data_IF_389292784594
#
_entry.id   IF_389292784594
#
_cell.length_a   1.000
_cell.length_b   1.000
_cell.length_c   1.000
_cell.angle_alpha   90.00
_cell.angle_beta   90.00
_cell.angle_gamma   90.00
#
_symmetry.space_group_name_H-M   'P 1'
#
loop_
_entity.id
_entity.type
_entity.pdbx_description
1 polymer ?
#
# COMPACT_ATOMS: atom_id res chain seq x y z
N UNK A 1 19.62 14.89 4.72
CA UNK A 1 18.31 14.38 5.91
C UNK A 1 18.87 12.73 6.38
N UNK A 2 18.85 12.17 7.24
CA UNK A 2 19.15 10.64 7.45
C UNK A 2 17.79 10.42 6.66
N UNK A 3 17.69 9.02 6.15
CA UNK A 3 16.46 8.25 5.41
C UNK A 3 15.87 7.39 7.22
N UNK A 4 14.79 7.78 7.26
CA UNK A 4 13.82 7.21 8.17
C UNK A 4 13.41 6.03 7.35
N UNK A 5 13.20 4.97 8.25
CA UNK A 5 12.49 3.36 7.65
C UNK A 5 11.32 3.61 8.35
N UNK A 6 10.65 2.57 7.76
CA UNK A 6 8.71 2.52 7.85
C UNK A 6 8.80 1.41 7.40
N UNK A 7 8.27 0.01 8.08
CA UNK A 7 7.70 -0.83 8.02
C UNK A 7 6.14 -0.22 7.22
N UNK A 8 5.92 -1.17 5.94
CA UNK A 8 4.91 -0.73 5.46
C UNK A 8 3.54 -1.96 5.17
N UNK A 9 2.66 -2.32 5.03
CA UNK A 9 2.16 -3.35 4.15
C UNK A 9 1.28 -2.31 3.43
N UNK A 10 1.55 -3.62 2.10
CA UNK A 10 1.39 -3.34 0.61
C UNK A 10 -0.06 -3.80 0.66
N UNK A 11 -1.24 -2.59 0.17
CA UNK A 11 -2.43 -2.74 0.24
C UNK A 11 -2.80 -2.87 -1.18
N UNK A 12 -3.65 -3.86 -2.03
CA UNK A 12 -4.39 -3.68 -3.31
C UNK A 12 -5.97 -3.54 -2.89
N UNK A 13 -5.81 -2.97 -1.77
CA UNK A 13 -7.61 -2.38 -1.10
C UNK A 13 -7.51 -0.99 -1.24
N UNK A 14 -6.74 -0.03 -1.17
CA UNK A 14 -6.07 1.02 -0.86
C UNK A 14 -5.40 1.84 -1.48
N UNK A 15 -5.51 3.02 -2.18
CA UNK A 15 -4.53 3.87 -2.94
C UNK A 15 -3.41 4.94 -2.16
N UNK A 16 -3.28 5.38 -0.99
CA UNK A 16 -2.54 5.54 -0.39
C UNK A 16 -1.32 5.61 0.13
N UNK A 17 0.00 6.10 0.33
CA UNK A 17 0.79 5.95 1.18
C UNK A 17 0.41 6.49 2.51
N UNK A 18 0.69 6.17 3.80
CA UNK A 18 0.46 6.96 5.00
C UNK A 18 1.39 6.35 6.24
N UNK A 19 2.33 7.31 6.75
CA UNK A 19 3.10 6.62 7.95
C UNK A 19 2.89 7.77 9.24
N UNK A 20 3.13 7.49 10.16
CA UNK A 20 2.85 8.41 11.23
C UNK A 20 3.81 9.33 11.70
N UNK A 21 3.05 10.67 11.81
CA UNK A 21 4.25 11.52 11.93
C UNK A 21 4.43 11.76 13.78
N UNK A 22 5.45 12.68 14.03
CA UNK A 22 6.00 12.45 15.40
C UNK A 22 5.06 13.53 16.03
N UNK A 23 4.27 14.51 15.68
CA UNK A 23 3.40 14.98 16.09
C UNK A 23 2.33 14.23 16.59
N UNK A 24 1.77 13.18 16.33
CA UNK A 24 0.75 11.78 16.46
C UNK A 24 1.16 11.47 17.72
N UNK A 25 -0.22 11.23 18.68
CA UNK A 25 0.16 11.17 19.73
C UNK A 25 -1.27 10.03 20.74
N UNK A 26 -1.65 9.70 19.67
CA UNK A 26 -2.38 8.20 19.65
C UNK A 26 -1.42 7.22 20.07
N UNK A 27 -1.73 5.91 21.14
CA UNK A 27 -0.89 5.15 21.08
C UNK A 27 -0.19 4.41 20.17
N UNK A 28 -1.38 3.81 19.15
CA UNK A 28 -0.77 3.27 17.83
C UNK A 28 0.55 3.94 17.15
N UNK A 29 0.49 5.45 16.99
CA UNK A 29 1.83 6.05 16.96
C UNK A 29 3.00 6.05 18.31
N UNK A 30 2.82 5.88 18.90
CA UNK A 30 3.99 5.56 19.68
C UNK A 30 4.66 4.80 20.05
N UNK A 31 3.95 3.83 19.71
CA UNK A 31 4.72 2.43 19.19
C UNK A 31 5.19 1.96 17.62
N UNK A 32 4.95 3.01 17.19
CA UNK A 32 5.86 2.47 15.56
C UNK A 32 6.18 3.70 15.56
N UNK A 33 7.21 3.14 14.23
CA UNK A 33 8.35 4.16 13.74
C UNK A 33 7.52 5.53 13.50
N UNK A 34 7.94 6.70 13.91
CA UNK A 34 7.48 8.33 13.11
C UNK A 34 8.46 8.98 12.50
N UNK A 35 7.95 10.20 11.25
CA UNK A 35 8.39 11.25 10.75
C UNK A 35 8.21 12.47 11.65
N UNK A 36 9.79 12.99 12.03
CA UNK A 36 9.40 14.37 12.24
C UNK A 36 9.87 15.31 10.88
N UNK A 37 9.31 16.11 11.02
CA UNK A 37 9.01 16.78 9.99
C UNK A 37 10.09 18.22 10.33
N UNK A 38 10.38 18.74 11.69
CA UNK A 38 11.16 19.93 11.82
C UNK A 38 12.24 19.91 11.67
N UNK A 39 12.67 18.35 11.79
CA UNK A 39 13.91 17.96 11.43
C UNK A 39 14.21 18.32 9.90
N UNK A 40 13.63 18.21 9.00
CA UNK A 40 13.41 18.29 7.39
C UNK A 40 12.96 19.96 7.49
N UNK A 41 13.50 20.90 5.94
CA UNK A 41 13.32 21.73 5.48
C UNK A 41 12.00 21.47 4.68
N UNK A 42 10.90 22.09 5.73
CA UNK A 42 9.79 22.33 5.53
C UNK A 42 9.27 22.57 4.07
N UNK A 43 8.50 21.82 3.46
CA UNK A 43 7.60 22.17 2.08
C UNK A 43 6.16 21.76 2.71
N UNK A 44 5.24 22.95 2.74
CA UNK A 44 4.14 23.29 2.68
C UNK A 44 3.51 23.98 3.87
N UNK A 45 2.99 24.59 4.77
CA UNK A 45 2.06 24.55 6.20
C UNK A 45 0.95 24.01 6.23
N UNK A 46 0.52 23.35 7.41
CA UNK A 46 -0.69 23.04 7.59
C UNK A 46 -1.52 23.56 7.80
N UNK A 47 -2.86 23.05 6.90
CA UNK A 47 -3.97 23.52 7.35
C UNK A 47 -5.31 22.58 7.16
N UNK A 48 -5.42 21.69 5.86
CA UNK A 48 -6.01 20.69 5.62
C UNK A 48 -5.45 19.13 6.02
N UNK A 49 -6.26 18.65 6.93
CA UNK A 49 -6.21 16.71 7.21
C UNK A 49 -7.44 16.29 6.78
N UNK A 50 -7.36 15.27 6.38
CA UNK A 50 -7.92 14.16 5.21
C UNK A 50 -8.07 12.66 6.61
N UNK A 51 -9.49 12.20 6.71
CA UNK A 51 -9.59 11.28 7.21
C UNK A 51 -9.64 10.03 5.99
N UNK A 52 -8.68 9.27 6.29
CA UNK A 52 -8.52 7.69 5.63
C UNK A 52 -8.98 6.47 6.37
N UNK A 53 -10.26 6.59 5.60
CA UNK A 53 -11.14 5.31 6.25
C UNK A 53 -10.88 3.72 5.46
N UNK A 54 -10.41 2.78 6.71
CA UNK A 54 -10.14 1.29 6.45
C UNK A 54 -11.40 0.89 7.10
N UNK A 55 -11.61 -0.24 6.58
CA UNK A 55 -12.77 -1.60 6.98
C UNK A 55 -12.32 -1.74 8.71
N UNK A 56 -11.23 -1.50 8.99
CA UNK A 56 -11.16 -2.12 10.49
C UNK A 56 -10.73 -0.34 11.57
N UNK A 57 -10.78 0.58 10.90
CA UNK A 57 -10.35 1.84 11.69
C UNK A 57 -10.19 3.06 10.58
N UNK A 58 -9.63 3.65 11.48
CA UNK A 58 -9.44 5.65 10.95
C UNK A 58 -8.31 6.17 10.84
N UNK A 59 -7.85 6.09 9.98
CA UNK A 59 -6.16 7.35 10.17
C UNK A 59 -6.67 8.73 9.82
N UNK A 60 -6.67 9.97 10.60
CA UNK A 60 -6.53 11.21 10.11
C UNK A 60 -5.40 11.80 9.84
N UNK A 61 -5.02 12.37 8.52
CA UNK A 61 -3.30 12.41 8.42
C UNK A 61 -3.28 13.81 7.61
N UNK A 62 -2.63 14.49 6.98
CA UNK A 62 -1.87 15.51 6.71
C UNK A 62 -0.77 15.55 5.23
N UNK A 63 -1.33 16.13 4.13
CA UNK A 63 -0.44 15.51 2.86
C UNK A 63 1.09 15.87 3.46
N UNK A 64 1.82 15.60 2.75
CA UNK A 64 3.16 16.24 2.63
C UNK A 64 3.96 15.33 1.42
N UNK A 65 4.91 16.85 0.78
CA UNK A 65 5.61 15.83 -0.18
C UNK A 65 6.79 15.46 0.47
N UNK A 66 7.34 14.26 0.13
CA UNK A 66 8.85 13.27 0.79
C UNK A 66 9.22 13.07 -0.73
N UNK A 67 10.72 12.64 -0.56
CA UNK A 67 11.43 11.84 -1.05
C UNK A 67 11.46 10.49 -0.78
N UNK A 68 11.25 9.34 -1.34
CA UNK A 68 10.79 8.11 -0.82
C UNK A 68 11.70 6.96 -1.65
N UNK A 69 11.87 5.60 -0.82
CA UNK A 69 13.14 5.02 -1.58
C UNK A 69 12.17 3.53 -0.99
N UNK A 70 11.68 2.84 -2.01
CA UNK A 70 10.89 1.33 -2.01
C UNK A 70 11.53 0.63 -2.93
N UNK A 71 12.68 -0.28 -2.42
CA UNK A 71 12.88 -1.22 -2.99
C UNK A 71 14.17 -0.23 -4.00
N UNK A 72 14.52 -0.09 -5.66
CA UNK A 72 15.39 0.12 -6.25
C UNK A 72 14.29 1.53 -6.79
N UNK A 73 12.87 1.21 -6.40
CA UNK A 73 12.05 2.79 -7.06
C UNK A 73 12.44 3.78 -5.80
N UNK A 74 13.13 5.25 -6.43
CA UNK A 74 13.18 6.12 -5.84
C UNK A 74 12.40 7.15 -6.60
N UNK A 75 11.17 7.95 -5.77
CA UNK A 75 10.77 8.92 -6.15
C UNK A 75 10.78 10.47 -5.34
N UNK A 76 10.69 11.41 -6.14
CA UNK A 76 10.98 12.64 -5.38
C UNK A 76 9.98 13.23 -5.43
N UNK A 77 9.54 14.13 -4.25
CA UNK A 77 8.62 15.38 -3.88
C UNK A 77 7.15 14.22 -3.83
N UNK A 78 7.09 13.27 -3.82
CA UNK A 78 5.96 12.09 -3.60
C UNK A 78 4.92 12.19 -2.53
N UNK A 79 3.55 12.61 -2.62
CA UNK A 79 2.61 12.59 -2.02
C UNK A 79 2.45 11.76 -0.85
N UNK A 80 2.77 11.83 0.61
CA UNK A 80 2.54 11.12 1.63
C UNK A 80 1.99 11.66 2.60
N UNK A 81 0.85 10.72 3.25
CA UNK A 81 -0.15 11.59 4.25
C UNK A 81 0.53 10.73 5.86
N UNK A 82 1.03 12.09 6.42
CA UNK A 82 1.71 11.53 7.92
C UNK A 82 0.01 11.68 8.77
N UNK A 83 0.05 10.55 9.58
CA UNK A 83 -0.79 10.66 10.06
C UNK A 83 -0.80 11.95 11.57
N UNK A 84 -1.90 12.34 12.13
CA UNK A 84 -2.09 12.92 13.42
C UNK A 84 -2.77 11.69 14.69
N UNK A 85 -3.61 11.62 14.10
CA UNK A 85 -4.44 10.15 14.80
C UNK A 85 -4.57 9.33 14.17
N UNK A 86 -4.96 8.13 14.91
CA UNK A 86 -4.98 6.78 14.33
C UNK A 86 -5.76 6.07 15.20
N UNK A 87 -6.66 5.18 15.08
CA UNK A 87 -7.49 3.94 15.94
C UNK A 87 -6.54 3.16 16.47
N UNK A 88 -6.65 3.00 17.60
CA UNK A 88 -6.68 1.16 18.43
C UNK A 88 -6.59 0.35 17.49
N UNK A 89 -6.81 -0.05 16.33
CA UNK A 89 -6.77 -1.16 15.49
C UNK A 89 -4.86 -1.06 14.89
N UNK A 90 -4.25 -0.01 14.66
CA UNK A 90 -3.16 0.28 14.14
C UNK A 90 -2.15 -0.01 15.45
N UNK A 91 -2.41 -0.09 16.69
CA UNK A 91 -1.31 -0.59 18.15
C UNK A 91 -0.45 -2.06 17.65
N UNK A 92 0.41 -1.87 18.50
CA UNK A 92 0.85 -3.19 19.09
C UNK A 92 0.18 -3.89 19.85
N UNK A 93 -0.29 -5.13 19.76
CA UNK A 93 0.21 -6.41 18.90
C UNK A 93 -0.38 -6.21 17.51
N UNK A 94 -2.23 -5.64 17.24
CA UNK A 94 -2.85 -5.89 16.24
C UNK A 94 -2.14 -5.58 14.47
N UNK A 95 -1.00 -4.79 14.90
CA UNK A 95 -0.66 -4.54 13.37
C UNK A 95 0.89 -4.70 14.23
N UNK A 96 1.74 -5.36 12.59
CA UNK A 96 3.56 -4.93 12.66
C UNK A 96 4.09 -3.62 12.32
N UNK A 97 3.09 -3.37 11.40
CA UNK A 97 3.57 -2.04 10.47
C UNK A 97 3.04 -0.84 11.06
N UNK A 98 4.16 0.09 10.56
CA UNK A 98 4.01 1.19 11.00
C UNK A 98 3.01 2.41 10.17
N UNK A 99 2.87 1.79 8.57
CA UNK A 99 1.94 2.91 7.84
C UNK A 99 1.46 1.41 6.47
N UNK A 100 0.74 1.99 5.56
CA UNK A 100 0.07 1.55 4.38
C UNK A 100 0.57 2.20 3.53
N UNK A 101 0.92 1.18 2.33
CA UNK A 101 1.78 1.77 1.14
C UNK A 101 0.01 1.10 0.04
N UNK A 102 -0.42 2.00 -0.17
CA UNK A 102 -1.59 1.48 -1.25
C UNK A 102 -1.10 1.23 -2.35
N UNK A 103 -2.18 0.03 -3.71
CA UNK A 103 -1.79 0.22 -4.25
C UNK A 103 -3.14 -0.64 -5.28
N UNK A 104 -3.76 0.39 -5.03
CA UNK A 104 -5.30 0.53 -5.61
C UNK A 104 -4.88 1.77 -6.81
N UNK A 105 -5.40 1.50 -8.00
CA UNK A 105 -5.29 2.42 -9.08
C UNK A 105 -6.52 3.20 -9.43
N UNK A 106 -7.29 3.03 -8.56
CA UNK A 106 -8.07 4.40 -8.01
C UNK A 106 -8.42 5.32 -9.05
N UNK A 107 -7.28 6.58 -9.22
CA UNK A 107 -7.19 7.79 -9.40
C UNK A 107 -5.90 8.00 -9.55
N UNK A 108 -6.00 9.58 -10.25
CA UNK A 108 -4.47 10.05 -10.73
C UNK A 108 -3.47 10.46 -9.80
N UNK A 109 -4.02 10.35 -8.41
CA UNK A 109 -3.11 10.79 -7.04
C UNK A 109 -3.36 9.23 -6.58
N UNK A 110 -3.10 8.26 -6.61
CA UNK A 110 -3.32 6.99 -6.26
C UNK A 110 -1.40 7.08 -6.25
N UNK A 111 -0.82 5.97 -5.31
CA UNK A 111 0.87 5.63 -5.78
C UNK A 111 1.15 4.85 -6.78
N UNK A 112 0.10 4.10 -7.29
CA UNK A 112 0.33 3.19 -8.94
C UNK A 112 0.30 4.44 -10.06
N UNK A 113 -0.21 4.97 -9.97
CA UNK A 113 -0.64 6.38 -11.20
C UNK A 113 0.87 7.10 -10.89
N UNK A 114 1.28 7.55 -9.76
CA UNK A 114 2.28 8.42 -9.77
C UNK A 114 3.63 7.66 -9.83
N UNK A 115 3.88 6.73 -9.34
CA UNK A 115 5.30 5.56 -10.15
C UNK A 115 5.49 5.70 -11.73
N UNK A 116 3.89 5.17 -12.35
CA UNK A 116 4.12 4.94 -14.16
C UNK A 116 4.46 6.19 -14.16
N UNK A 117 3.68 7.33 -13.99
CA UNK A 117 4.04 8.76 -14.22
C UNK A 117 5.70 8.97 -14.13
N UNK A 118 5.90 8.98 -13.09
CA UNK A 118 7.60 9.45 -12.23
C UNK A 118 8.55 8.24 -13.62
N UNK A 119 8.43 7.35 -13.85
CA UNK A 119 9.44 6.35 -14.41
C UNK A 119 8.90 6.53 -15.75
N UNK A 120 7.79 7.66 -16.93
CA UNK A 120 7.62 7.58 -17.86
C UNK A 120 6.85 6.10 -18.59
N UNK A 121 6.14 5.71 -17.67
CA UNK A 121 5.52 4.43 -18.15
C UNK A 121 4.32 3.89 -18.27
N UNK A 122 4.17 3.14 -19.40
CA UNK A 122 2.84 2.99 -20.14
C UNK A 122 2.54 1.38 -19.17
N UNK A 123 2.52 1.18 -18.60
CA UNK A 123 2.10 0.06 -17.98
C UNK A 123 3.03 -0.60 -16.71
N UNK A 124 2.78 -1.26 -15.66
CA UNK A 124 3.24 -1.85 -14.73
C UNK A 124 2.80 -3.07 -14.39
N UNK A 125 3.74 -4.22 -14.25
CA UNK A 125 2.70 -5.34 -13.44
C UNK A 125 3.45 -5.27 -11.64
N UNK A 126 2.65 -5.88 -10.88
CA UNK A 126 2.83 -5.87 -9.66
C UNK A 126 2.81 -7.52 -9.32
N UNK A 127 3.57 -8.26 -8.93
CA UNK A 127 3.61 -9.48 -8.19
C UNK A 127 4.05 -9.48 -7.05
N UNK A 128 3.13 -10.71 -6.44
CA UNK A 128 3.26 -10.85 -4.94
C UNK A 128 3.59 -12.28 -4.45
N UNK A 129 4.36 -12.59 -4.44
CA UNK A 129 5.00 -14.02 -3.53
C UNK A 129 4.54 -13.90 -2.28
N UNK A 130 3.54 -14.90 -1.64
CA UNK A 130 3.59 -14.47 -0.21
C UNK A 130 3.74 -15.95 0.83
N UNK A 131 4.74 -16.18 1.35
CA UNK A 131 4.71 -17.39 2.29
C UNK A 131 3.84 -17.96 2.66
N UNK A 132 3.35 -19.15 3.11
CA UNK A 132 2.21 -19.65 3.90
C UNK A 132 3.51 -19.90 4.87
N UNK A 133 4.31 -19.84 5.38
CA UNK A 133 5.24 -20.15 6.67
C UNK A 133 5.00 -18.35 7.27
N UNK A 134 5.01 -18.14 8.24
CA UNK A 134 4.74 -16.74 8.87
C UNK A 134 6.33 -16.38 8.68
N UNK A 135 7.55 -17.85 9.43
CA UNK A 135 8.65 -16.95 9.50
C UNK A 135 9.74 -16.70 8.32
N UNK A 136 8.87 -16.89 7.13
CA UNK A 136 9.50 -16.80 5.70
C UNK A 136 9.21 -15.47 4.94
N UNK A 137 10.06 -14.51 4.41
CA UNK A 137 9.51 -13.60 3.82
C UNK A 137 9.11 -14.05 2.61
N UNK A 138 7.70 -12.83 2.60
CA UNK A 138 7.15 -13.13 1.68
C UNK A 138 8.16 -12.09 0.17
N UNK A 139 7.83 -11.92 -1.36
CA UNK A 139 8.41 -10.64 -1.97
C UNK A 139 7.57 -10.11 -2.83
N UNK A 140 7.97 -9.00 -2.94
CA UNK A 140 7.08 -7.97 -4.02
C UNK A 140 7.97 -7.54 -4.96
N UNK A 141 7.79 -7.65 -6.42
CA UNK A 141 7.97 -7.49 -7.20
C UNK A 141 7.42 -6.29 -7.77
N UNK A 142 7.85 -5.22 -8.83
CA UNK A 142 7.69 -4.16 -9.46
C UNK A 142 7.98 -3.95 -10.95
N UNK A 143 7.41 -3.97 -11.77
CA UNK A 143 8.10 -3.61 -13.10
C UNK A 143 7.54 -4.45 -14.14
N UNK A 144 8.12 -5.47 -14.71
CA UNK A 144 7.83 -6.76 -15.32
C UNK A 144 7.99 -8.09 -14.86
N UNK A 145 7.05 -9.02 -15.48
CA UNK A 145 6.89 -9.91 -14.89
C UNK A 145 8.06 -11.14 -15.17
N UNK A 146 8.35 -11.36 -14.09
CA UNK A 146 9.40 -12.33 -13.35
C UNK A 146 9.07 -13.92 -13.72
N UNK A 147 9.48 -14.41 -15.15
CA UNK A 147 8.78 -15.85 -15.09
C UNK A 147 9.34 -16.55 -14.44
N UNK A 148 11.08 -16.52 -13.95
CA UNK A 148 11.25 -17.54 -13.11
C UNK A 148 10.46 -17.56 -11.73
N UNK A 149 9.40 -16.92 -11.47
CA UNK A 149 8.59 -16.98 -10.40
C UNK A 149 7.78 -17.93 -10.02
N UNK A 150 6.92 -18.10 -11.36
CA UNK A 150 5.89 -19.41 -11.61
C UNK A 150 6.11 -19.83 -12.21
N UNK A 151 5.59 -21.59 -12.20
CA UNK A 151 5.55 -22.54 -13.12
C UNK A 151 4.45 -22.88 -13.67
N UNK A 152 3.40 -22.19 -14.05
CA UNK A 152 2.35 -22.36 -14.52
C UNK A 152 1.84 -20.83 -15.26
N UNK A 153 1.26 -21.25 -16.69
CA UNK A 153 0.52 -20.70 -17.44
C UNK A 153 0.02 -19.49 -16.67
N UNK A 154 -0.18 -18.15 -16.29
CA UNK A 154 -0.96 -16.76 -15.70
C UNK A 154 -2.31 -17.38 -16.76
N UNK A 155 -3.20 -16.87 -15.94
CA UNK A 155 -4.85 -16.58 -16.69
C UNK A 155 -4.95 -15.68 -16.42
N UNK A 156 -5.19 -14.66 -17.23
CA UNK A 156 -5.63 -12.91 -16.93
C UNK A 156 -6.84 -12.83 -17.29
N UNK A 157 -7.23 -12.14 -15.84
CA UNK A 157 -8.59 -11.56 -15.93
C UNK A 157 -8.67 -10.51 -16.12
N UNK A 158 -9.57 -9.82 -16.62
CA UNK A 158 -10.10 -7.85 -16.55
C UNK A 158 -10.81 -7.35 -15.60
N UNK A 159 -10.56 -6.57 -15.07
CA UNK A 159 -11.13 -5.86 -13.71
C UNK A 159 -12.33 -5.18 -14.67
N UNK A 160 -13.51 -5.60 -13.35
CA UNK A 160 -15.16 -4.83 -14.41
C UNK A 160 -15.09 -3.70 -13.54
N UNK A 161 -14.04 -2.84 -12.42
CA UNK A 161 -14.56 -1.53 -12.10
C UNK A 161 -12.97 -0.70 -12.89
N UNK A 162 -13.11 0.64 -13.40
CA UNK A 162 -11.90 1.32 -13.19
C UNK A 162 -11.63 1.50 -11.78
N UNK A 163 -10.44 1.76 -11.56
CA UNK A 163 -9.66 1.63 -10.28
C UNK A 163 -9.04 0.77 -9.09
N UNK A 164 -9.83 -0.37 -9.22
CA UNK A 164 -9.52 -0.95 -7.90
C UNK A 164 -9.55 -2.86 -8.61
N UNK A 165 -8.80 -3.39 -7.74
CA UNK A 165 -8.33 -4.88 -8.21
C UNK A 165 -9.60 -6.07 -8.24
N UNK A 166 -10.84 -5.24 -8.87
CA UNK A 166 -11.67 -6.41 -8.72
C UNK A 166 -12.31 -6.74 -10.11
N UNK A 167 -12.80 -8.39 -9.68
CA UNK A 167 -12.79 -8.85 -10.81
C UNK A 167 -14.27 -9.69 -10.72
N UNK A 168 -14.82 -10.22 -11.81
CA UNK A 168 -15.93 -11.29 -11.74
C UNK A 168 -15.91 -12.68 -11.42
N UNK A 169 -16.79 -13.17 -9.95
CA UNK A 169 -16.36 -14.16 -9.80
C UNK A 169 -18.05 -14.96 -10.20
N UNK A 170 -17.67 -16.26 -11.06
CA UNK A 170 -18.68 -16.60 -11.70
C UNK A 170 -20.26 -17.55 -10.84
N UNK A 171 -19.63 -18.55 -10.51
CA UNK A 171 -19.74 -19.39 -9.42
C UNK A 171 -18.47 -19.75 -8.57
N UNK A 172 -19.28 -20.19 -6.79
CA UNK A 172 -18.77 -20.28 -5.95
C UNK A 172 -19.38 -21.74 -5.70
N UNK A 173 -18.62 -23.39 -5.33
CA UNK A 173 -18.87 -24.70 -4.86
C UNK A 173 -18.42 -24.96 -4.11
N UNK A 174 -18.69 -26.04 -2.77
CA UNK A 174 -18.27 -26.67 -2.44
C UNK A 174 -18.27 -27.69 -2.79
N UNK A 175 -17.14 -28.45 -2.95
CA UNK A 175 -16.91 -30.11 -3.16
C UNK A 175 -16.10 -30.60 -2.21
N UNK A 176 -16.22 -31.81 -1.89
CA UNK A 176 -15.53 -32.21 -0.92
C UNK A 176 -14.75 -31.32 0.72
N UNK A 177 -15.72 -30.81 0.58
CA UNK A 177 -15.14 -29.60 1.72
C UNK A 177 -14.31 -28.48 0.91
N UNK A 178 -13.72 -28.34 -0.20
CA UNK A 178 -12.95 -27.39 -0.77
C UNK A 178 -13.91 -26.30 -1.41
N UNK A 179 -13.35 -25.10 -1.31
CA UNK A 179 -14.24 -23.86 -2.01
C UNK A 179 -13.50 -24.09 -3.34
N UNK A 180 -14.46 -24.24 -4.52
CA UNK A 180 -13.73 -24.03 -5.67
C UNK A 180 -14.34 -22.37 -6.42
N UNK A 181 -13.77 -21.96 -7.31
CA UNK A 181 -14.30 -20.39 -7.68
C UNK A 181 -14.19 -20.32 -9.19
N UNK A 182 -14.93 -20.28 -9.90
CA UNK A 182 -15.13 -20.12 -11.46
C UNK A 182 -14.95 -18.72 -11.53
N UNK A 183 -13.52 -18.11 -12.11
CA UNK A 183 -13.60 -17.00 -12.01
C UNK A 183 -13.64 -17.03 -14.33
N UNK A 184 -14.72 -15.98 -14.57
CA UNK A 184 -14.86 -15.84 -15.95
C UNK A 184 -13.55 -15.54 -16.86
N UNK A 185 -13.01 -15.93 -17.49
CA UNK A 185 -11.65 -16.03 -18.24
C UNK A 185 -12.44 -15.23 -19.76
N UNK A 186 -11.69 -14.93 -20.33
CA UNK A 186 -10.70 -14.39 -21.56
C UNK A 186 -11.07 -16.19 -22.52
#
# INVERSE_FOLDING_TARGET
NPPVKFNVTFDTGSSKLWVPSSDCKSVSCTQHNTLDLKKQVSRTPKNESFTLNYGSGTVKAFLSSQDIVVGDIQLENFPVFLSLEQDDTFKVPETKFDGVFGLAYNKEDSVVSKILHSGDLNDIIITFELSENYDEFGELWVGELDETKYSKRLQWVKTINNGKWEVEIGNISIRDGKIHSDIHKY
#
